data_IF_361865876357
#
_entry.id   IF_361865876357
#
_cell.length_a   1.000
_cell.length_b   1.000
_cell.length_c   1.000
_cell.angle_alpha   90.00
_cell.angle_beta   90.00
_cell.angle_gamma   90.00
#
_symmetry.space_group_name_H-M   'P 1'
#
loop_
_entity.id
_entity.type
_entity.pdbx_description
1 polymer ?
#
# COMPACT_ATOMS: atom_id res chain seq x y z
N UNK A 1 9.72 -4.78 -0.87
CA UNK A 1 8.56 -4.43 0.03
C UNK A 1 7.57 -5.62 0.50
N UNK A 2 7.13 -6.44 0.20
CA UNK A 2 5.46 -7.46 0.34
C UNK A 2 6.35 -8.17 1.66
N UNK A 3 7.63 -8.70 1.65
CA UNK A 3 8.04 -9.11 2.90
C UNK A 3 7.89 -7.98 4.18
N UNK A 4 8.21 -6.45 3.91
CA UNK A 4 8.95 -5.48 4.68
C UNK A 4 7.29 -5.04 5.37
N UNK A 5 6.16 -5.07 4.07
CA UNK A 5 4.53 -4.48 4.58
C UNK A 5 4.21 -5.90 5.59
N UNK A 6 4.13 -7.16 5.28
CA UNK A 6 3.73 -8.56 5.93
C UNK A 6 4.60 -7.93 7.64
N UNK A 7 5.82 -7.99 7.36
CA UNK A 7 6.57 -7.85 8.65
C UNK A 7 5.85 -6.86 9.24
N UNK A 8 5.85 -5.10 8.68
CA UNK A 8 5.52 -3.89 9.26
C UNK A 8 4.00 -3.85 9.81
N UNK A 9 2.64 -5.07 8.97
CA UNK A 9 1.65 -5.27 9.80
C UNK A 9 1.27 -6.03 10.70
N UNK A 10 2.39 -7.11 10.50
CA UNK A 10 2.31 -7.89 12.01
C UNK A 10 3.04 -7.05 13.66
N UNK A 11 3.60 -6.19 12.95
CA UNK A 11 4.15 -5.53 14.40
C UNK A 11 3.30 -3.98 14.66
N UNK A 12 2.31 -4.06 13.95
CA UNK A 12 1.19 -2.97 13.44
C UNK A 12 0.28 -3.02 14.65
N UNK A 13 0.28 -1.77 15.54
CA UNK A 13 -0.44 -1.43 16.52
C UNK A 13 -1.82 -0.56 15.96
N UNK A 14 -2.17 -0.46 14.64
CA UNK A 14 -3.14 -0.01 14.47
C UNK A 14 -4.61 -0.44 14.48
N UNK A 15 -5.47 0.14 14.94
CA UNK A 15 -6.82 -0.39 15.50
C UNK A 15 -7.11 -0.90 14.87
N UNK A 16 -7.24 -0.77 13.15
CA UNK A 16 -7.59 -1.96 11.89
C UNK A 16 -7.12 -3.24 11.93
N UNK A 17 -5.89 -3.42 12.08
CA UNK A 17 -4.69 -4.50 12.43
C UNK A 17 -5.70 -5.49 13.39
N UNK A 18 -5.95 -4.74 14.46
CA UNK A 18 -6.14 -5.39 16.15
C UNK A 18 -7.77 -5.90 16.05
N UNK A 19 -8.64 -4.92 15.39
CA UNK A 19 -9.92 -5.21 14.96
C UNK A 19 -10.09 -6.65 13.92
N UNK A 20 -8.87 -7.12 12.86
CA UNK A 20 -9.35 -8.51 12.42
C UNK A 20 -8.52 -9.08 12.83
N UNK A 21 -7.25 -9.40 13.91
CA UNK A 21 -6.73 -10.16 14.54
C UNK A 21 -8.17 -10.75 15.90
N UNK A 22 -8.41 -9.87 16.41
CA UNK A 22 -10.20 -9.92 17.17
C UNK A 22 -11.34 -10.53 16.34
N UNK A 23 -11.53 -10.52 15.84
CA UNK A 23 -12.57 -10.96 14.43
C UNK A 23 -11.61 -12.76 13.99
N UNK A 24 -10.91 -12.43 13.93
CA UNK A 24 -10.09 -14.02 13.46
C UNK A 24 -10.12 -15.04 14.74
N UNK A 25 -9.77 -14.27 15.26
CA UNK A 25 -9.84 -15.28 17.20
C UNK A 25 -11.29 -15.88 17.66
N UNK A 26 -12.58 -14.88 17.22
CA UNK A 26 -13.63 -15.81 17.23
C UNK A 26 -14.64 -16.44 16.45
N UNK A 27 -13.92 -16.02 14.83
CA UNK A 27 -14.72 -16.94 13.71
C UNK A 27 -13.59 -18.29 12.98
N UNK A 28 -12.45 -17.89 13.50
CA UNK A 28 -11.14 -19.37 13.16
C UNK A 28 -10.44 -19.67 14.37
N UNK A 29 -11.42 -20.80 14.76
CA UNK A 29 -10.73 -21.69 15.62
C UNK A 29 -9.34 -22.27 15.15
N UNK A 30 -9.05 -22.19 13.96
CA UNK A 30 -7.48 -22.79 13.69
C UNK A 30 -6.56 -21.48 12.92
N UNK A 31 -5.95 -21.66 13.16
CA UNK A 31 -4.84 -20.89 12.51
C UNK A 31 -4.71 -20.71 11.08
N UNK A 32 -4.70 -19.40 10.26
CA UNK A 32 -4.86 -18.99 9.32
C UNK A 32 -3.73 -18.82 8.47
N UNK A 33 -2.41 -19.81 8.95
CA UNK A 33 -1.36 -19.82 8.41
C UNK A 33 -0.64 -18.38 8.36
N UNK A 34 -0.58 -17.46 8.70
CA UNK A 34 -0.28 -15.96 9.22
C UNK A 34 -1.18 -15.12 9.91
N UNK A 35 -0.68 -13.47 9.83
CA UNK A 35 -1.56 -12.85 10.77
C UNK A 35 -2.49 -12.46 9.42
N UNK A 36 -3.99 -12.83 10.27
CA UNK A 36 -5.16 -11.98 9.90
C UNK A 36 -5.37 -10.89 9.18
N UNK A 37 -4.35 -10.01 9.73
CA UNK A 37 -4.71 -8.29 9.50
C UNK A 37 -4.26 -8.42 7.89
N UNK A 38 -2.92 -9.27 7.34
CA UNK A 38 -2.30 -9.25 6.43
C UNK A 38 -2.79 -10.86 5.69
N UNK A 39 -3.50 -11.40 5.89
CA UNK A 39 -3.39 -12.78 5.09
C UNK A 39 -5.19 -13.29 5.03
N UNK A 40 -5.56 -12.52 5.91
CA UNK A 40 -7.28 -13.11 6.76
C UNK A 40 -8.04 -12.69 5.27
N UNK A 41 -9.34 -13.25 5.17
CA UNK A 41 -10.25 -12.76 4.56
C UNK A 41 -10.84 -11.58 4.47
N UNK A 42 -11.13 -10.77 5.42
CA UNK A 42 -11.18 -9.19 5.56
C UNK A 42 -10.36 -8.57 5.68
N UNK A 43 -9.11 -8.73 5.12
CA UNK A 43 -8.01 -7.57 4.15
C UNK A 43 -7.96 -7.65 3.01
N UNK A 44 -7.92 -6.31 2.48
CA UNK A 44 -7.29 -5.69 1.11
C UNK A 44 -6.47 -6.25 0.65
N UNK A 45 -5.34 -6.69 1.96
CA UNK A 45 -3.69 -6.92 0.84
C UNK A 45 -3.24 -8.13 0.28
N UNK A 46 -4.10 -9.06 0.80
CA UNK A 46 -4.15 -10.18 -0.09
C UNK A 46 -5.15 -10.26 -1.02
N UNK A 47 -5.68 -9.08 -1.78
CA UNK A 47 -6.64 -9.45 -2.93
C UNK A 47 -6.13 -8.77 -3.85
N UNK A 48 -6.41 -8.79 -5.02
CA UNK A 48 -6.03 -8.12 -6.69
C UNK A 48 -6.01 -6.93 -6.47
N UNK A 49 -7.27 -5.81 -5.88
CA UNK A 49 -7.16 -4.88 -5.66
C UNK A 49 -6.00 -4.20 -5.23
N UNK A 50 -5.56 -4.94 -3.73
CA UNK A 50 -4.73 -4.07 -2.56
C UNK A 50 -3.83 -4.27 -3.42
N UNK A 51 -3.35 -5.39 -3.55
CA UNK A 51 -1.84 -5.81 -4.67
C UNK A 51 -1.59 -4.83 -5.59
N UNK A 52 -2.48 -4.29 -6.44
CA UNK A 52 -2.32 -3.90 -7.65
C UNK A 52 -2.61 -1.93 -7.25
N UNK A 53 -3.01 -1.72 -6.32
CA UNK A 53 -2.69 -0.11 -5.58
C UNK A 53 -1.31 0.04 -5.15
N UNK A 54 -0.94 -1.27 -4.01
CA UNK A 54 0.19 -1.16 -3.83
C UNK A 54 1.93 -0.84 -4.89
N UNK A 55 1.55 -1.56 -5.44
CA UNK A 55 2.62 -1.69 -6.80
C UNK A 55 2.20 -0.37 -7.54
N UNK A 56 0.95 -0.11 -7.55
CA UNK A 56 1.03 1.53 -8.53
C UNK A 56 1.51 2.31 -7.55
N UNK A 57 0.97 2.23 -6.49
CA UNK A 57 1.36 3.45 -5.52
C UNK A 57 3.01 3.63 -5.40
N UNK A 58 3.60 2.33 -5.09
CA UNK A 58 4.85 2.43 -5.18
C UNK A 58 5.88 2.15 -6.02
N UNK A 59 5.40 2.19 -7.63
CA UNK A 59 6.00 2.97 -9.19
C UNK A 59 5.91 4.36 -9.06
N UNK A 60 4.61 5.11 -8.71
CA UNK A 60 4.39 6.66 -8.59
C UNK A 60 5.90 7.01 -7.79
N UNK A 61 5.46 6.30 -6.35
CA UNK A 61 6.70 7.25 -5.63
C UNK A 61 8.39 6.98 -6.06
N UNK A 62 8.80 5.71 -6.69
CA UNK A 62 9.87 5.12 -7.27
C UNK A 62 9.65 6.52 -8.48
N UNK A 63 9.03 6.66 -9.39
CA UNK A 63 9.58 7.52 -10.26
C UNK A 63 9.62 8.91 -9.72
N UNK A 64 8.91 9.28 -8.97
CA UNK A 64 9.34 11.27 -8.38
C UNK A 64 10.84 10.76 -7.46
N UNK A 65 10.92 9.98 -7.05
CA UNK A 65 12.66 10.07 -6.35
C UNK A 65 13.49 9.32 -7.13
N UNK A 66 13.18 8.91 -8.76
CA UNK A 66 13.98 7.85 -9.38
C UNK A 66 15.77 8.75 -9.15
N UNK A 67 15.29 9.74 -9.24
CA UNK A 67 17.14 10.59 -9.17
C UNK A 67 17.55 10.72 -7.98
N UNK A 68 17.06 10.87 -6.37
CA UNK A 68 17.64 10.70 -5.47
C UNK A 68 17.93 9.65 -4.99
N UNK A 69 16.97 8.09 -5.37
CA UNK A 69 17.49 6.97 -5.42
C UNK A 69 18.45 6.63 -6.41
N UNK A 70 18.98 7.16 -7.37
CA UNK A 70 19.75 6.88 -8.26
C UNK A 70 19.25 5.65 -9.03
N UNK A 71 17.80 5.54 -9.85
CA UNK A 71 17.12 4.39 -10.25
C UNK A 71 18.17 4.45 -12.00
N UNK A 72 18.37 5.56 -12.63
CA UNK A 72 18.49 5.93 -13.85
C UNK A 72 20.22 4.53 -13.72
N UNK A 73 20.90 4.94 -12.52
CA UNK A 73 22.12 3.82 -12.38
C UNK A 73 22.05 2.71 -12.58
N UNK A 74 20.58 1.67 -12.18
CA UNK A 74 20.35 0.59 -12.44
C UNK A 74 20.07 0.08 -13.43
N UNK A 75 20.86 -0.74 -14.56
CA UNK A 75 20.63 -1.15 -15.97
C UNK A 75 20.99 -2.89 -15.54
N UNK A 76 19.20 -2.87 -15.62
CA UNK A 76 19.74 -4.73 -16.29
C UNK A 76 19.82 -5.00 -17.28
N UNK A 77 21.02 -6.07 -17.48
CA UNK A 77 20.85 -6.07 -19.20
C UNK A 77 19.69 -6.87 -19.59
N UNK A 78 19.87 -7.14 -20.68
CA UNK A 78 18.08 -7.89 -21.12
C UNK A 78 18.75 -9.87 -20.95
N UNK A 79 20.04 -10.13 -20.83
CA UNK A 79 21.09 -11.03 -20.72
C UNK A 79 21.05 -11.47 -19.15
N UNK A 80 20.32 -10.76 -18.16
CA UNK A 80 20.68 -10.70 -16.75
C UNK A 80 19.67 -11.40 -15.73
N UNK A 81 19.81 -12.19 -15.12
CA UNK A 81 19.13 -12.85 -14.25
C UNK A 81 18.14 -12.29 -13.29
N UNK A 82 17.03 -12.04 -13.60
CA UNK A 82 16.32 -11.17 -12.66
C UNK A 82 16.08 -11.03 -11.25
N UNK A 83 16.94 -12.63 -10.64
CA UNK A 83 17.73 -12.80 -9.40
C UNK A 83 18.36 -12.37 -8.71
N UNK A 84 19.38 -11.62 -9.77
CA UNK A 84 20.79 -11.29 -9.32
C UNK A 84 20.05 -9.73 -9.41
N UNK A 85 19.78 -9.21 -10.10
CA UNK A 85 18.61 -7.65 -10.38
C UNK A 85 18.48 -7.56 -8.92
N UNK A 86 17.85 -8.25 -8.44
CA UNK A 86 16.83 -8.00 -7.12
C UNK A 86 18.11 -8.19 -5.79
N UNK A 87 18.81 -9.14 -5.72
CA UNK A 87 19.85 -9.51 -5.08
C UNK A 87 20.99 -8.13 -4.85
N UNK A 88 21.18 -7.12 -6.08
CA UNK A 88 21.94 -5.93 -6.23
C UNK A 88 20.85 -5.15 -5.12
N UNK A 89 19.56 -4.88 -5.76
CA UNK A 89 18.99 -3.97 -5.61
C UNK A 89 18.60 -3.67 -4.04
N UNK A 90 18.61 -4.85 -3.34
CA UNK A 90 18.59 -5.08 -2.00
C UNK A 90 19.89 -4.79 -1.40
N UNK A 91 21.01 -4.76 -1.78
CA UNK A 91 22.54 -4.38 -1.34
C UNK A 91 22.56 -2.95 -1.26
N UNK A 92 21.76 -2.43 -2.59
CA UNK A 92 21.46 -0.74 -2.25
C UNK A 92 20.57 -0.08 -1.21
N UNK A 93 21.64 0.32 0.27
CA UNK A 93 21.27 1.02 1.41
C UNK A 93 19.95 1.86 0.94
N UNK A 94 19.98 2.92 0.12
CA UNK A 94 19.19 3.76 -0.28
C UNK A 94 17.58 3.20 -0.49
N UNK A 95 17.38 2.63 -1.22
CA UNK A 95 16.54 1.87 -1.92
C UNK A 95 15.89 0.29 -1.09
N UNK A 96 16.70 -0.12 -0.29
CA UNK A 96 16.22 -0.71 1.08
C UNK A 96 15.57 0.16 1.98
N UNK A 97 15.82 0.99 2.11
CA UNK A 97 15.97 2.39 3.16
C UNK A 97 14.30 2.51 2.68
N UNK A 98 14.31 2.89 1.61
CA UNK A 98 12.87 3.46 0.79
C UNK A 98 11.74 2.48 1.43
N UNK A 99 11.83 1.30 0.80
CA UNK A 99 11.33 0.17 1.20
C UNK A 99 10.90 -0.10 2.30
N UNK A 100 11.62 -0.49 3.23
CA UNK A 100 11.06 -0.16 4.68
C UNK A 100 10.28 0.56 4.88
N UNK A 101 10.83 1.68 4.81
CA UNK A 101 10.23 3.31 5.02
C UNK A 101 8.51 3.30 4.76
N UNK A 102 8.41 2.80 3.14
CA UNK A 102 7.26 2.62 2.60
C UNK A 102 6.85 1.45 2.96
N UNK A 103 6.91 0.48 3.54
CA UNK A 103 6.13 -0.25 4.59
C UNK A 103 5.52 0.07 5.51
N UNK A 104 6.79 0.74 6.32
CA UNK A 104 5.41 0.79 7.61
C UNK A 104 4.57 1.78 7.29
N UNK A 105 4.86 3.24 6.34
CA UNK A 105 3.98 3.79 6.29
C UNK A 105 2.77 3.36 5.55
N UNK A 106 2.51 2.25 4.51
CA UNK A 106 1.60 1.73 4.56
C UNK A 106 1.08 0.66 5.20
N UNK A 107 1.50 0.35 6.19
CA UNK A 107 1.19 -0.41 7.36
C UNK A 107 0.17 0.19 8.23
N UNK A 108 0.31 1.43 8.16
CA UNK A 108 -0.98 2.44 8.85
C UNK A 108 -2.13 3.23 8.49
N UNK A 109 -2.23 2.44 7.10
CA UNK A 109 -3.55 2.69 6.45
C UNK A 109 -4.33 1.43 6.77
N UNK A 110 -5.78 1.62 6.34
CA UNK A 110 -6.62 1.06 6.89
C UNK A 110 -7.02 -0.12 5.98
N UNK A 111 -6.44 -1.46 6.05
CA UNK A 111 -6.67 -1.94 4.83
C UNK A 111 -8.22 -2.98 4.91
N UNK A 112 -8.79 -3.02 5.65
CA UNK A 112 -9.95 -3.68 6.30
C UNK A 112 -10.61 -3.44 4.59
N UNK A 113 -11.09 -4.71 4.06
CA UNK A 113 -12.24 -4.98 3.34
C UNK A 113 -13.60 -4.35 3.49
N UNK A 114 -14.49 -4.48 2.97
CA UNK A 114 -15.97 -3.71 2.79
C UNK A 114 -16.68 -5.17 3.09
N UNK A 115 -16.26 -6.29 3.45
CA UNK A 115 -16.75 -7.48 4.50
C UNK A 115 -16.06 -7.75 5.81
N UNK A 116 -15.35 -6.52 5.88
CA UNK A 116 -15.13 -6.45 7.64
C UNK A 116 -15.97 -6.47 8.32
N UNK A 117 -16.00 -6.42 10.01
CA UNK A 117 -16.84 -6.36 11.13
C UNK A 117 -16.70 -4.62 11.81
N UNK A 118 -17.10 -3.68 11.59
CA UNK A 118 -17.35 -2.76 13.13
C UNK A 118 -17.01 -1.96 11.84
N UNK A 119 -17.13 -1.73 10.75
CA UNK A 119 -16.91 -0.37 9.50
C UNK A 119 -18.11 0.42 9.97
N UNK A 120 -17.65 1.68 9.75
CA UNK A 120 -18.79 2.57 9.65
C UNK A 120 -19.26 2.54 8.50
N UNK A 121 -20.57 3.92 8.71
CA UNK A 121 -21.11 3.54 7.02
C UNK A 121 -20.26 4.49 6.11
N UNK A 122 -19.72 4.99 6.37
CA UNK A 122 -18.73 6.26 5.56
C UNK A 122 -17.71 5.29 5.51
N UNK A 123 -17.20 4.80 6.08
CA UNK A 123 -15.77 3.65 5.59
C UNK A 123 -16.61 2.58 5.03
N UNK A 124 -17.61 1.86 5.15
CA UNK A 124 -18.19 0.61 4.51
C UNK A 124 -18.15 1.70 2.99
N UNK A 125 -18.95 2.90 2.80
CA UNK A 125 -18.86 3.27 1.30
C UNK A 125 -17.75 3.87 0.79
N UNK A 126 -16.89 4.11 1.81
CA UNK A 126 -15.46 4.08 0.88
C UNK A 126 -14.83 3.17 0.21
N UNK A 127 -15.29 1.54 1.21
CA UNK A 127 -14.19 0.60 0.66
C UNK A 127 -15.47 0.12 -0.27
N UNK A 128 -16.48 0.27 -0.40
CA UNK A 128 -16.99 -0.13 -1.71
C UNK A 128 -16.72 0.65 -2.84
N UNK A 129 -16.53 1.91 -2.82
CA UNK A 129 -16.05 2.69 -3.84
C UNK A 129 -14.76 1.46 -4.55
N UNK A 130 -13.82 1.01 -4.15
CA UNK A 130 -12.72 0.64 -4.40
C UNK A 130 -12.85 -1.02 -5.22
N UNK A 131 -14.53 -1.11 -5.41
CA UNK A 131 -14.80 -2.33 -6.65
C UNK A 131 -15.04 -1.70 -8.10
N UNK A 132 -14.46 -2.66 -8.69
CA UNK A 132 -14.60 -2.56 -9.96
C UNK A 132 -13.77 -1.93 -10.48
N UNK A 133 -13.93 -1.50 -11.97
CA UNK A 133 -12.63 -1.04 -13.00
C UNK A 133 -12.12 0.51 -12.79
N UNK A 134 -13.23 1.40 -11.83
CA UNK A 134 -13.01 2.85 -11.42
C UNK A 134 -12.17 2.43 -9.98
N UNK A 135 -12.60 1.61 -9.46
CA UNK A 135 -11.74 1.67 -8.17
C UNK A 135 -10.67 1.38 -8.21
N UNK A 136 -9.78 0.94 -8.33
CA UNK A 136 -8.51 0.88 -8.53
C UNK A 136 -8.10 1.98 -8.53
N UNK A 137 -8.84 3.17 -9.37
CA UNK A 137 -8.69 4.46 -9.68
C UNK A 137 -8.54 5.67 -7.92
N UNK A 138 -9.79 4.94 -7.20
CA UNK A 138 -10.02 5.89 -6.68
C UNK A 138 -9.24 4.83 -5.17
N UNK A 139 -9.05 3.83 -4.71
CA UNK A 139 -8.31 3.34 -4.07
C UNK A 139 -7.22 3.88 -4.16
N UNK A 140 -6.60 3.78 -5.25
CA UNK A 140 -5.00 4.82 -6.01
C UNK A 140 -4.79 6.00 -4.93
N UNK A 141 -5.66 7.01 -5.45
CA UNK A 141 -5.97 8.26 -4.97
C UNK A 141 -5.85 7.79 -3.23
N UNK A 142 -6.77 6.90 -2.68
CA UNK A 142 -6.92 7.17 -1.38
C UNK A 142 -6.02 6.82 -0.16
N UNK A 143 -4.92 5.77 -0.73
CA UNK A 143 -3.57 5.73 -0.46
C UNK A 143 -2.62 6.84 -0.60
N UNK A 144 -2.76 7.33 -1.80
CA UNK A 144 -1.80 8.59 -1.86
C UNK A 144 -2.06 9.81 -0.50
N UNK A 145 -3.57 9.75 -0.75
CA UNK A 145 -3.77 10.98 0.01
C UNK A 145 -3.52 10.24 1.97
N UNK A 146 -3.47 9.38 1.85
CA UNK A 146 -2.81 8.45 3.24
C UNK A 146 -1.32 9.11 3.66
N UNK A 147 -0.62 8.76 2.33
CA UNK A 147 0.58 9.42 2.57
C UNK A 147 1.09 10.42 2.43
N UNK A 148 0.15 11.78 2.52
CA UNK A 148 0.60 13.00 2.56
C UNK A 148 0.55 13.75 4.07
N UNK A 149 0.49 12.79 4.78
CA UNK A 149 0.99 12.88 6.07
C UNK A 149 2.33 12.81 6.55
N UNK A 150 2.76 12.02 5.83
CA UNK A 150 4.25 11.14 5.53
C UNK A 150 5.37 12.15 5.68
N UNK A 151 6.36 11.92 6.55
CA UNK A 151 7.41 13.07 6.37
C UNK A 151 8.53 12.46 5.52
N UNK A 152 8.45 11.39 5.11
CA UNK A 152 9.60 10.81 4.42
C UNK A 152 8.67 10.97 2.93
N UNK A 153 7.23 10.72 2.70
CA UNK A 153 6.51 10.61 1.59
C UNK A 153 5.59 11.34 1.77
N UNK A 154 5.37 12.63 2.12
CA UNK A 154 4.25 13.31 1.82
C UNK A 154 4.46 14.04 0.27
N UNK A 155 5.77 14.48 0.35
CA UNK A 155 6.13 15.58 -0.90
C UNK A 155 5.59 14.36 -2.21
N UNK A 156 6.56 13.77 -1.97
CA UNK A 156 6.46 12.68 -3.52
C UNK A 156 5.08 12.37 -3.68
N UNK A 157 3.84 11.94 -2.72
CA UNK A 157 2.75 11.51 -3.15
C UNK A 157 2.04 12.92 -3.33
N UNK A 158 1.81 13.81 -2.87
CA UNK A 158 1.56 15.38 -3.09
C UNK A 158 1.83 15.28 -5.02
N UNK A 159 2.86 15.29 -5.60
CA UNK A 159 3.47 15.33 -6.51
C UNK A 159 2.81 14.61 -7.77
N UNK A 160 2.88 12.92 -6.91
CA UNK A 160 2.16 11.93 -7.66
C UNK A 160 0.53 12.04 -7.85
N UNK A 161 0.50 12.42 -6.81
CA UNK A 161 -1.77 12.55 -6.87
C UNK A 161 -1.81 14.20 -7.78
N UNK A 162 -0.90 15.02 -7.90
CA UNK A 162 -1.29 16.27 -9.08
C UNK A 162 -0.56 15.29 -10.48
N UNK A 163 0.07 14.96 -10.90
CA UNK A 163 0.64 14.66 -11.99
C UNK A 163 -0.62 13.54 -12.55
N UNK A 164 -1.19 12.64 -11.46
CA UNK A 164 -2.41 11.52 -12.37
C UNK A 164 -3.38 12.40 -11.96
N UNK A 165 -3.78 13.59 -12.00
CA UNK A 165 -5.07 14.71 -12.07
C UNK A 165 -5.88 14.64 -10.89
N UNK A 166 -5.47 13.83 -9.76
CA UNK A 166 -7.01 13.79 -8.72
C UNK A 166 -7.09 15.11 -8.12
N UNK A 167 -5.90 16.05 -8.32
CA UNK A 167 -6.98 17.38 -7.86
C UNK A 167 -7.50 18.15 -8.29
N UNK A 168 -7.47 17.67 -9.76
CA UNK A 168 -8.69 18.55 -10.48
C UNK A 168 -10.40 18.03 -10.24
N UNK A 169 -10.13 16.89 -10.04
CA UNK A 169 -11.27 15.72 -9.67
C UNK A 169 -12.12 16.70 -8.41
N UNK A 170 -10.56 16.71 -6.82
CA UNK A 170 -11.35 16.94 -6.21
C UNK A 170 -12.16 18.72 -6.38
N UNK A 171 -11.88 19.57 -7.23
CA UNK A 171 -12.35 20.47 -7.23
C UNK A 171 -13.60 20.44 -8.55
N UNK A 172 -14.09 19.17 -8.59
CA UNK A 172 -15.33 19.05 -9.49
C UNK A 172 -16.52 18.35 -8.42
N UNK A 173 -16.05 18.19 -7.42
CA UNK A 173 -16.76 17.60 -6.54
C UNK A 173 -17.09 18.41 -5.35
N UNK A 174 -16.75 19.62 -4.98
CA UNK A 174 -16.89 20.72 -4.38
C UNK A 174 -17.89 21.80 -4.98
N UNK A 175 -18.11 21.36 -6.04
CA UNK A 175 -18.98 22.76 -6.33
C UNK A 175 -20.63 22.17 -6.69
#
# INVERSE_FOLDING_TARGET
LWNELRDAVKESKEKWAHDLRDVAKQEYKKSLGGDPAFAGPYTMLNNDQGISVILNVTNDLLFINREELKLQDWVLSAESDPTEGIADLKKRKTISGFVSDLAQELSKFDWRSSAAKGLSEDDLILKLSYRGGSGYKQFRRQLLKHLFASKEFGASAKEAYKILGFSKEDKKHDR
#
